data_IF_718884403426
#
_entry.id   IF_718884403426
#
_cell.length_a   1.000
_cell.length_b   1.000
_cell.length_c   1.000
_cell.angle_alpha   90.00
_cell.angle_beta   90.00
_cell.angle_gamma   90.00
#
_symmetry.space_group_name_H-M   'P 1'
#
loop_
_entity.id
_entity.type
_entity.pdbx_description
1 polymer ?
#
# COMPACT_ATOMS: atom_id res chain seq x y z
N UNK A 1 -48.39 38.07 -40.65
CA UNK A 1 -47.73 38.41 -39.93
C UNK A 1 -47.26 37.10 -39.41
N UNK A 2 -46.13 36.57 -39.15
CA UNK A 2 -46.20 35.13 -38.47
C UNK A 2 -45.15 35.27 -36.75
N UNK A 3 -46.22 34.28 -36.16
CA UNK A 3 -45.66 34.13 -34.79
C UNK A 3 -45.41 32.66 -34.55
N UNK A 4 -44.30 32.10 -34.71
CA UNK A 4 -43.80 30.79 -34.57
C UNK A 4 -42.44 30.97 -33.82
N UNK A 5 -42.30 30.38 -32.54
CA UNK A 5 -40.71 29.99 -31.92
C UNK A 5 -40.88 30.61 -30.85
N UNK A 6 -41.15 30.39 -29.55
CA UNK A 6 -40.38 30.37 -28.32
C UNK A 6 -40.68 29.46 -27.47
N UNK A 7 -40.11 28.34 -27.34
CA UNK A 7 -40.40 27.22 -26.48
C UNK A 7 -39.10 26.11 -26.81
N UNK A 8 -37.40 26.57 -26.23
CA UNK A 8 -36.52 25.91 -26.78
C UNK A 8 -35.35 25.97 -25.64
N UNK A 9 -35.56 26.44 -24.62
CA UNK A 9 -34.10 26.91 -23.85
C UNK A 9 -34.41 27.32 -22.32
N UNK A 10 -34.80 25.71 -21.69
CA UNK A 10 -35.20 25.54 -20.20
C UNK A 10 -34.21 24.34 -20.03
N UNK A 11 -33.83 23.41 -20.92
CA UNK A 11 -33.82 22.13 -20.63
C UNK A 11 -31.79 21.69 -20.49
N UNK A 12 -31.46 22.91 -20.34
CA UNK A 12 -29.96 22.47 -20.43
C UNK A 12 -28.98 23.12 -18.94
N UNK A 13 -29.61 23.05 -17.80
CA UNK A 13 -28.85 23.60 -16.83
C UNK A 13 -28.98 22.84 -15.50
N UNK A 14 -29.22 21.24 -15.92
CA UNK A 14 -29.77 20.61 -14.81
C UNK A 14 -29.08 19.03 -14.99
N UNK A 15 -27.67 19.36 -15.88
CA UNK A 15 -26.72 18.37 -16.04
C UNK A 15 -25.25 18.49 -15.57
N UNK A 16 -25.19 19.70 -14.65
CA UNK A 16 -23.53 19.59 -14.47
C UNK A 16 -23.32 19.42 -12.34
N UNK A 17 -24.25 18.78 -12.44
CA UNK A 17 -24.18 18.04 -10.88
C UNK A 17 -24.25 17.07 -10.44
N UNK A 18 -23.67 15.79 -11.20
CA UNK A 18 -23.38 14.47 -10.95
C UNK A 18 -21.68 14.88 -10.72
N UNK A 19 -21.51 14.95 -9.27
CA UNK A 19 -20.34 15.13 -8.45
C UNK A 19 -19.55 13.79 -8.60
N UNK A 20 -18.67 13.20 -9.36
CA UNK A 20 -18.05 12.10 -9.10
C UNK A 20 -17.62 11.92 -7.55
N UNK A 21 -18.45 10.90 -6.47
CA UNK A 21 -17.83 10.47 -5.28
C UNK A 21 -16.62 9.80 -5.64
N UNK A 22 -16.23 9.76 -6.52
CA UNK A 22 -14.36 9.35 -6.61
C UNK A 22 -13.91 9.18 -4.92
N UNK A 23 -14.17 7.98 -4.03
CA UNK A 23 -13.56 8.11 -2.57
C UNK A 23 -11.93 8.07 -3.48
N UNK A 24 -11.32 9.21 -1.94
CA UNK A 24 -10.12 9.59 -2.64
C UNK A 24 -8.86 8.15 -2.47
N UNK A 25 -8.50 8.15 -3.48
CA UNK A 25 -7.34 6.73 -3.82
C UNK A 25 -6.81 6.30 -2.46
N UNK A 26 -6.69 5.29 -1.86
CA UNK A 26 -6.70 5.00 -0.40
C UNK A 26 -5.15 4.57 -0.46
N UNK A 27 -4.58 5.43 0.80
CA UNK A 27 -2.81 5.71 0.85
C UNK A 27 -2.74 6.23 1.78
N UNK A 28 -2.15 5.07 2.76
CA UNK A 28 -1.54 5.33 3.84
C UNK A 28 0.07 5.31 3.81
N UNK A 29 0.93 6.36 4.64
CA UNK A 29 2.11 6.54 4.71
C UNK A 29 2.82 7.07 5.70
N UNK A 30 3.55 6.04 6.96
CA UNK A 30 4.35 6.10 7.99
C UNK A 30 5.44 7.29 7.90
N UNK A 31 5.89 8.16 6.60
CA UNK A 31 6.73 9.18 6.76
C UNK A 31 5.78 10.60 6.80
N UNK A 32 4.73 10.12 6.10
CA UNK A 32 3.97 11.64 6.12
C UNK A 32 2.68 11.69 7.60
N UNK A 33 2.47 10.47 7.92
CA UNK A 33 1.19 10.37 8.82
C UNK A 33 -0.05 10.19 8.32
N UNK A 34 -0.17 10.07 6.96
CA UNK A 34 -1.16 10.01 6.17
C UNK A 34 -1.95 8.54 6.70
N UNK A 35 -3.32 8.39 6.62
CA UNK A 35 -4.29 7.40 6.53
C UNK A 35 -3.58 6.60 7.49
N UNK A 36 -3.25 6.57 8.70
CA UNK A 36 -2.50 5.47 9.65
C UNK A 36 -3.76 4.96 10.70
N UNK A 37 -4.83 5.60 10.87
CA UNK A 37 -5.96 4.87 11.29
C UNK A 37 -5.17 4.46 12.52
N UNK A 38 -5.98 3.02 13.31
CA UNK A 38 -4.96 2.94 14.27
C UNK A 38 -3.56 2.58 13.96
N UNK A 39 -2.98 1.77 13.36
CA UNK A 39 -1.70 2.26 12.81
C UNK A 39 -0.51 3.17 14.00
N UNK A 40 -1.63 4.72 13.63
CA UNK A 40 -0.66 5.43 14.30
C UNK A 40 -0.22 5.34 15.92
N UNK A 41 -0.80 3.98 16.20
CA UNK A 41 -0.12 3.68 17.81
C UNK A 41 0.82 3.14 17.96
N UNK A 42 1.36 2.52 16.82
CA UNK A 42 2.48 1.86 16.27
C UNK A 42 3.73 2.47 17.05
N UNK A 43 4.50 2.42 18.02
CA UNK A 43 5.56 3.15 18.47
C UNK A 43 6.38 3.49 17.41
N UNK A 44 7.21 4.71 17.98
CA UNK A 44 8.39 4.80 17.54
C UNK A 44 9.41 4.35 18.55
N UNK A 45 10.48 3.62 17.87
CA UNK A 45 11.36 2.90 18.39
C UNK A 45 11.83 4.28 18.99
N UNK A 46 13.02 3.93 20.57
CA UNK A 46 13.43 4.78 20.81
C UNK A 46 15.04 4.21 20.89
N UNK A 47 15.84 4.75 20.02
CA UNK A 47 17.33 4.13 19.51
C UNK A 47 18.42 4.17 21.19
N UNK A 48 17.81 4.99 21.40
CA UNK A 48 18.83 5.28 23.13
C UNK A 48 19.12 4.68 24.25
N UNK A 49 17.96 3.72 24.59
CA UNK A 49 17.79 2.85 25.72
C UNK A 49 17.48 1.37 25.50
N UNK A 50 17.65 1.13 23.22
CA UNK A 50 17.69 -0.63 23.40
C UNK A 50 15.95 -1.35 24.30
N UNK A 51 15.22 -0.61 24.51
CA UNK A 51 14.09 -0.94 25.01
C UNK A 51 13.05 -0.89 23.86
N UNK A 52 12.79 -1.74 23.08
CA UNK A 52 11.73 -1.52 22.01
C UNK A 52 10.32 -1.35 22.50
N UNK A 53 9.70 -0.42 21.82
CA UNK A 53 8.60 -0.07 22.36
C UNK A 53 8.08 -0.98 21.36
N UNK A 54 7.16 -2.28 22.29
CA UNK A 54 6.28 -3.24 20.93
C UNK A 54 5.17 -2.80 21.16
N UNK A 55 4.49 -2.37 19.67
CA UNK A 55 3.15 -2.14 19.61
C UNK A 55 2.52 -3.38 19.53
N UNK A 56 1.27 -3.00 18.90
CA UNK A 56 0.27 -4.17 18.68
C UNK A 56 0.41 -5.43 17.80
N UNK A 57 0.03 -6.12 18.01
CA UNK A 57 0.44 -7.14 16.84
C UNK A 57 -0.60 -7.19 15.49
N UNK A 58 -1.49 -6.36 15.80
CA UNK A 58 -2.19 -5.90 14.53
C UNK A 58 -2.80 -4.47 14.55
N UNK A 59 -2.68 -3.95 13.42
CA UNK A 59 -3.33 -2.66 13.53
C UNK A 59 -4.37 -2.54 11.84
N UNK A 60 -5.23 -1.45 11.65
CA UNK A 60 -5.97 -1.27 10.84
C UNK A 60 -5.57 0.44 10.53
N UNK A 61 -5.00 0.60 9.49
CA UNK A 61 -4.94 1.80 8.76
C UNK A 61 -6.26 2.27 8.74
N UNK A 62 -6.51 3.79 7.99
CA UNK A 62 -7.62 4.85 8.00
C UNK A 62 -8.49 4.18 6.65
N UNK A 63 -7.24 3.76 5.36
CA UNK A 63 -7.77 3.36 4.47
C UNK A 63 -8.47 1.95 4.59
N UNK A 64 -8.38 1.25 6.05
CA UNK A 64 -8.79 -0.43 5.60
C UNK A 64 -7.93 -1.41 5.34
N UNK A 65 -6.60 -1.07 5.24
CA UNK A 65 -6.02 -2.13 5.04
C UNK A 65 -5.12 -2.38 6.55
N UNK A 66 -5.05 -4.00 6.73
CA UNK A 66 -4.74 -4.50 8.29
C UNK A 66 -3.50 -4.73 8.37
N UNK A 67 -2.82 -4.69 9.26
CA UNK A 67 -1.25 -4.95 9.11
C UNK A 67 -1.02 -6.05 10.17
N UNK A 68 -0.18 -7.05 9.98
CA UNK A 68 -0.22 -8.41 11.34
C UNK A 68 1.42 -8.35 11.17
N UNK A 69 1.86 -8.55 12.44
CA UNK A 69 3.09 -8.99 12.40
C UNK A 69 3.22 -10.49 12.78
N UNK A 70 3.83 -11.57 11.89
CA UNK A 70 4.00 -12.86 12.41
C UNK A 70 5.66 -13.19 12.86
N UNK A 71 5.65 -14.09 13.24
CA UNK A 71 7.18 -14.88 13.19
C UNK A 71 7.21 -16.29 13.23
N UNK A 72 8.24 -17.19 12.94
CA UNK A 72 8.05 -18.69 12.61
C UNK A 72 8.36 -19.08 14.13
N UNK A 73 9.63 -17.89 15.11
CA UNK A 73 9.40 -18.57 16.24
C UNK A 73 9.60 -17.21 17.25
N UNK A 74 7.93 -17.05 17.94
CA UNK A 74 7.42 -16.15 18.27
C UNK A 74 8.22 -15.71 19.64
N UNK A 75 8.04 -14.77 20.18
CA UNK A 75 8.13 -14.58 21.56
C UNK A 75 6.97 -14.74 23.02
N UNK A 76 7.32 -14.94 24.09
CA UNK A 76 6.32 -15.03 24.65
C UNK A 76 5.13 -14.10 24.86
N UNK A 77 3.79 -13.47 24.40
CA UNK A 77 2.96 -12.40 23.82
C UNK A 77 3.20 -12.27 22.44
N UNK A 78 4.14 -12.84 21.53
CA UNK A 78 3.90 -12.98 19.93
C UNK A 78 4.56 -11.73 19.59
N UNK A 79 5.02 -11.90 18.25
CA UNK A 79 5.54 -10.77 17.29
C UNK A 79 4.42 -9.23 16.92
N UNK A 80 5.32 -8.31 17.50
CA UNK A 80 4.60 -7.26 17.76
C UNK A 80 4.74 -6.20 16.45
N UNK A 81 4.48 -4.87 15.75
CA UNK A 81 4.52 -4.29 15.27
C UNK A 81 5.47 -2.90 15.72
N UNK A 82 6.34 -2.68 14.78
CA UNK A 82 7.28 -1.71 15.63
C UNK A 82 7.55 -0.86 14.13
N UNK A 83 7.65 0.66 14.91
CA UNK A 83 8.24 1.57 13.84
C UNK A 83 9.82 2.15 13.97
N UNK A 84 10.58 2.24 12.68
CA UNK A 84 11.65 2.80 13.19
C UNK A 84 11.81 4.08 12.18
N UNK A 85 12.87 4.90 12.25
CA UNK A 85 13.33 6.34 11.60
C UNK A 85 14.29 6.13 11.73
N UNK A 86 15.17 6.05 9.67
CA UNK A 86 16.62 6.47 9.71
C UNK A 86 16.39 7.85 8.84
N UNK A 87 17.67 8.52 9.22
CA UNK A 87 17.31 10.05 7.92
C UNK A 87 16.34 10.26 7.73
N UNK A 88 14.76 10.58 8.45
CA UNK A 88 14.00 11.20 8.36
C UNK A 88 13.07 10.17 7.29
N UNK A 89 13.27 9.06 7.46
CA UNK A 89 12.56 8.10 6.27
C UNK A 89 11.96 6.90 7.86
N UNK A 90 10.54 6.88 7.77
CA UNK A 90 9.86 5.59 8.65
C UNK A 90 9.36 4.72 7.98
N UNK A 91 9.76 3.37 8.61
CA UNK A 91 9.28 2.32 8.23
C UNK A 91 8.54 1.11 9.14
N UNK A 92 7.61 0.56 9.11
CA UNK A 92 6.99 -0.31 9.67
C UNK A 92 7.60 -1.92 10.24
N UNK A 93 8.24 -1.96 11.11
CA UNK A 93 8.86 -3.91 10.97
C UNK A 93 8.34 -4.82 12.06
N UNK A 94 8.93 -5.55 12.26
CA UNK A 94 8.30 -6.60 13.13
C UNK A 94 9.29 -6.83 14.32
N UNK A 95 9.23 -6.84 15.69
CA UNK A 95 9.36 -7.26 16.55
C UNK A 95 8.99 -8.17 17.24
N UNK A 96 10.02 -9.47 17.12
CA UNK A 96 10.11 -10.96 17.94
C UNK A 96 11.50 -10.91 18.49
N UNK A 97 11.55 -10.33 19.86
CA UNK A 97 12.47 -10.45 20.55
C UNK A 97 13.10 -12.12 21.04
N UNK A 98 12.84 -13.33 20.86
CA UNK A 98 13.60 -14.33 20.46
C UNK A 98 14.54 -14.70 20.59
N UNK A 99 15.51 -13.77 20.00
CA UNK A 99 16.76 -14.05 19.39
C UNK A 99 17.99 -13.07 20.14
N UNK A 100 16.96 -12.60 21.01
CA UNK A 100 18.15 -11.37 21.66
C UNK A 100 19.49 -12.19 22.83
N UNK A 101 20.02 -13.08 22.48
CA UNK A 101 21.20 -13.36 23.34
C UNK A 101 22.08 -12.07 22.74
N UNK A 102 22.51 -12.17 21.19
CA UNK A 102 23.44 -11.26 21.01
C UNK A 102 23.21 -10.55 19.01
N UNK A 103 22.22 -10.64 18.68
CA UNK A 103 21.72 -10.47 17.39
C UNK A 103 20.91 -9.12 17.13
N UNK A 104 20.15 -8.49 17.94
CA UNK A 104 19.65 -7.06 17.90
C UNK A 104 19.02 -7.17 16.60
N UNK A 105 17.32 -7.38 16.94
CA UNK A 105 16.36 -7.24 15.85
C UNK A 105 16.44 -5.57 15.80
N UNK A 106 16.45 -4.80 14.96
CA UNK A 106 16.41 -3.15 14.43
C UNK A 106 15.26 -2.98 14.03
N UNK A 107 14.10 -3.72 14.59
CA UNK A 107 13.13 -3.41 14.27
C UNK A 107 12.20 -3.16 13.11
N UNK A 108 13.21 -4.00 12.33
CA UNK A 108 12.83 -4.11 10.55
C UNK A 108 12.05 -5.48 10.64
N UNK A 109 11.72 -6.12 9.58
CA UNK A 109 11.21 -7.20 9.02
C UNK A 109 12.52 -8.14 8.71
N UNK A 110 12.93 -9.63 9.70
CA UNK A 110 13.78 -10.09 9.40
C UNK A 110 13.85 -11.67 8.71
N UNK A 111 14.17 -12.69 8.19
CA UNK A 111 14.32 -13.61 7.92
C UNK A 111 13.69 -14.36 9.45
N UNK A 112 12.52 -15.02 9.08
CA UNK A 112 11.73 -15.52 9.98
C UNK A 112 10.45 -14.60 10.60
N UNK A 113 10.53 -13.54 10.38
CA UNK A 113 9.76 -12.73 10.99
C UNK A 113 8.84 -12.11 8.94
N UNK A 114 7.35 -12.03 9.52
CA UNK A 114 6.46 -11.88 8.46
C UNK A 114 5.75 -10.66 8.66
N UNK A 115 5.45 -10.14 7.97
CA UNK A 115 4.76 -8.34 7.72
C UNK A 115 3.42 -8.90 6.47
N UNK A 116 2.31 -8.75 7.33
CA UNK A 116 0.95 -9.08 6.59
C UNK A 116 0.28 -7.82 6.20
N UNK A 117 -0.05 -7.52 5.20
CA UNK A 117 -0.94 -6.51 4.79
C UNK A 117 -1.98 -7.26 4.21
N UNK A 118 -3.29 -6.83 4.59
CA UNK A 118 -4.47 -7.81 4.29
C UNK A 118 -5.68 -6.64 4.11
N UNK A 119 -6.63 -6.96 3.12
CA UNK A 119 -7.79 -6.09 2.55
C UNK A 119 -8.85 -7.09 2.47
N UNK A 120 -10.43 -6.74 3.27
CA UNK A 120 -11.32 -7.58 3.23
C UNK A 120 -11.92 -7.93 1.81
N UNK A 121 -11.47 -7.02 0.61
CA UNK A 121 -12.35 -7.36 -1.11
C UNK A 121 -10.63 -7.22 -1.91
N UNK A 122 -10.36 -8.29 -2.30
CA UNK A 122 -9.22 -7.97 -3.68
C UNK A 122 -9.21 -6.89 -3.89
N UNK A 123 -8.15 -6.29 -4.31
CA UNK A 123 -7.82 -5.05 -5.07
C UNK A 123 -6.64 -4.94 -5.48
N UNK A 124 -6.43 -4.02 -6.69
CA UNK A 124 -5.18 -3.69 -7.31
C UNK A 124 -4.34 -2.45 -6.25
N UNK A 125 -3.50 -3.46 -6.05
CA UNK A 125 -2.42 -2.15 -5.45
C UNK A 125 -1.87 -1.16 -6.46
N UNK A 126 -1.71 0.10 -6.48
CA UNK A 126 -1.07 0.94 -7.17
C UNK A 126 0.22 1.41 -6.95
N UNK A 127 0.73 1.23 -5.88
CA UNK A 127 2.00 0.78 -4.98
C UNK A 127 2.32 0.34 -3.81
N UNK A 128 3.72 -0.20 -3.54
CA UNK A 128 4.00 -0.60 -2.66
C UNK A 128 5.25 -0.01 -2.49
N UNK A 129 5.52 1.04 -0.79
CA UNK A 129 6.56 1.63 -0.66
C UNK A 129 7.28 0.75 0.64
N UNK A 130 8.39 0.65 0.31
CA UNK A 130 9.61 -0.08 1.42
C UNK A 130 10.92 0.68 1.73
N UNK A 131 11.11 0.62 2.86
CA UNK A 131 12.38 1.29 3.12
C UNK A 131 13.64 0.82 4.03
N UNK A 132 14.68 0.73 4.11
CA UNK A 132 15.39 0.09 5.10
C UNK A 132 16.33 -0.84 4.20
N UNK A 133 16.45 -0.54 2.72
CA UNK A 133 17.32 -1.43 2.01
C UNK A 133 18.27 -0.66 1.70
N UNK A 134 19.38 -1.61 2.21
CA UNK A 134 20.92 -0.90 1.70
C UNK A 134 21.58 -1.39 0.82
N UNK A 135 22.24 -0.83 0.31
CA UNK A 135 23.85 -2.13 -0.73
C UNK A 135 24.35 -2.10 0.36
N UNK A 136 25.16 -3.12 -0.32
CA UNK A 136 26.43 -3.63 0.63
C UNK A 136 28.03 -3.03 1.31
N UNK A 137 28.31 -3.18 2.25
CA UNK A 137 28.86 -2.19 3.34
C UNK A 137 27.94 -0.77 4.09
N UNK A 138 26.85 -0.42 3.78
CA UNK A 138 25.98 0.38 4.38
C UNK A 138 25.57 -0.43 5.56
N UNK A 139 25.11 0.62 6.72
CA UNK A 139 24.82 0.15 8.22
C UNK A 139 24.98 -0.99 8.56
N UNK A 140 26.65 -1.74 8.57
CA UNK A 140 26.84 -3.18 8.68
C UNK A 140 26.71 -4.46 7.71
N UNK A 141 25.70 -3.80 6.66
CA UNK A 141 25.27 -5.17 5.19
C UNK A 141 26.54 -5.69 4.75
N UNK A 142 26.30 -6.94 4.55
CA UNK A 142 27.38 -7.80 4.07
C UNK A 142 27.07 -7.97 2.66
N UNK A 143 25.98 -7.74 1.97
CA UNK A 143 25.34 -7.82 0.59
C UNK A 143 24.35 -6.76 0.07
N UNK A 144 23.95 -6.91 -0.70
CA UNK A 144 23.07 -5.89 -1.36
C UNK A 144 21.81 -6.72 -0.80
N UNK A 145 20.91 -5.80 -0.25
CA UNK A 145 19.59 -6.13 0.58
C UNK A 145 18.39 -6.44 -0.26
N UNK A 146 17.83 -7.33 -0.11
CA UNK A 146 16.49 -8.18 -0.74
C UNK A 146 15.26 -8.18 0.34
N UNK A 147 14.26 -7.37 -0.40
CA UNK A 147 13.08 -8.03 0.18
C UNK A 147 12.14 -8.69 -0.74
N UNK A 148 11.56 -9.91 -0.18
CA UNK A 148 10.67 -10.51 -0.34
C UNK A 148 9.06 -10.43 -0.18
N UNK A 149 8.32 -10.56 -1.29
CA UNK A 149 7.07 -10.25 -1.37
C UNK A 149 6.41 -11.25 -2.33
N UNK A 150 5.09 -12.11 -1.36
CA UNK A 150 4.19 -13.06 -1.70
C UNK A 150 3.12 -12.14 -1.50
N UNK A 151 2.27 -12.58 -2.89
CA UNK A 151 1.17 -11.84 -2.52
C UNK A 151 0.25 -12.53 -4.25
N UNK A 152 -1.14 -13.49 -3.94
CA UNK A 152 -2.05 -13.30 -5.21
C UNK A 152 -1.89 -15.72 -5.58
N UNK A 153 -0.47 -15.86 -4.72
CA UNK A 153 0.25 -17.31 -5.02
C UNK A 153 1.66 -16.94 -5.97
N UNK A 154 1.62 -15.83 -5.82
CA UNK A 154 3.59 -15.54 -6.63
C UNK A 154 4.05 -14.94 -5.45
N UNK A 155 5.34 -15.01 -6.05
CA UNK A 155 6.56 -14.63 -5.10
C UNK A 155 7.28 -13.37 -5.97
N UNK A 156 7.54 -12.30 -5.55
CA UNK A 156 9.02 -11.16 -6.25
C UNK A 156 9.30 -10.58 -5.53
N UNK A 157 10.62 -9.85 -5.61
CA UNK A 157 11.49 -9.53 -4.71
C UNK A 157 11.84 -8.26 -5.53
N UNK A 158 12.51 -7.03 -4.61
CA UNK A 158 13.01 -6.35 -4.74
C UNK A 158 14.94 -6.28 -4.17
N UNK A 159 14.99 -5.91 -5.14
CA UNK A 159 16.72 -6.02 -5.06
C UNK A 159 17.78 -4.75 -4.95
N UNK A 160 18.34 -4.12 -4.05
CA UNK A 160 19.34 -3.10 -4.27
C UNK A 160 20.18 -3.43 -5.11
N UNK A 161 20.30 -2.57 -6.45
CA UNK A 161 21.71 -2.70 -7.05
C UNK A 161 22.42 -1.70 -6.98
N UNK A 162 22.42 -0.76 -6.46
CA UNK A 162 23.33 0.70 -6.22
C UNK A 162 22.60 1.72 -5.31
N UNK A 163 22.69 2.70 -4.73
CA UNK A 163 22.60 3.71 -3.71
C UNK A 163 21.35 4.47 -4.03
N UNK A 164 21.01 4.39 -5.46
CA UNK A 164 19.80 5.11 -6.15
C UNK A 164 18.80 4.43 -7.05
N UNK A 165 19.39 3.18 -6.95
CA UNK A 165 18.32 2.21 -7.89
C UNK A 165 18.11 0.90 -7.29
N UNK A 166 17.51 -0.08 -7.82
CA UNK A 166 16.69 -1.48 -6.76
C UNK A 166 16.11 -1.94 -8.40
N UNK A 167 15.98 -3.30 -8.63
CA UNK A 167 15.50 -4.05 -9.05
C UNK A 167 14.08 -5.02 -8.32
N UNK A 168 12.64 -4.63 -8.93
CA UNK A 168 11.80 -4.95 -8.49
C UNK A 168 11.58 -6.68 -10.06
N UNK A 169 11.46 -7.61 -9.25
CA UNK A 169 11.23 -8.73 -10.47
C UNK A 169 9.58 -9.14 -9.75
N UNK A 170 8.59 -9.22 -10.48
CA UNK A 170 7.08 -9.92 -10.14
C UNK A 170 6.80 -11.07 -11.70
N UNK A 171 6.82 -12.27 -11.53
CA UNK A 171 6.37 -13.16 -11.70
C UNK A 171 7.23 -13.17 -13.50
N UNK A 172 8.35 -13.16 -13.17
CA UNK A 172 9.58 -12.68 -14.47
C UNK A 172 9.74 -11.71 -14.87
N UNK A 173 8.89 -10.43 -14.41
CA UNK A 173 8.89 -9.17 -15.67
C UNK A 173 10.02 -8.35 -14.65
N UNK A 174 10.91 -7.63 -14.84
CA UNK A 174 11.81 -7.12 -14.25
C UNK A 174 11.59 -5.16 -14.49
N UNK A 175 11.45 -4.85 -12.97
CA UNK A 175 11.24 -3.53 -13.41
C UNK A 175 12.76 -2.78 -12.33
N UNK A 176 13.29 -1.58 -13.04
CA UNK A 176 13.98 -0.86 -12.55
C UNK A 176 13.40 0.19 -11.69
N UNK A 177 13.58 0.33 -10.05
CA UNK A 177 12.70 1.06 -9.38
C UNK A 177 13.60 1.94 -9.15
N UNK A 178 13.59 3.31 -9.11
CA UNK A 178 14.37 4.65 -8.84
C UNK A 178 14.31 4.81 -6.80
N UNK A 179 15.77 5.03 -6.16
CA UNK A 179 15.65 5.28 -4.74
C UNK A 179 14.92 6.90 -4.56
N UNK A 180 13.27 6.70 -3.62
CA UNK A 180 13.08 8.01 -3.25
C UNK A 180 14.12 8.84 -2.26
N UNK A 181 14.92 7.65 -1.02
CA UNK A 181 16.09 8.02 -0.61
C UNK A 181 17.03 7.28 -0.92
N UNK A 182 18.10 7.52 -0.98
CA UNK A 182 19.29 6.87 -0.80
C UNK A 182 19.69 5.40 0.07
N UNK A 183 20.10 4.46 -0.83
CA UNK A 183 20.42 3.20 -0.30
C UNK A 183 22.15 3.31 -0.05
N UNK A 184 22.39 4.25 0.84
CA UNK A 184 23.80 4.22 2.23
C UNK A 184 23.66 5.21 3.44
N UNK A 185 24.46 5.63 3.43
CA UNK A 185 24.87 5.28 5.24
C UNK A 185 23.90 7.25 5.60
N UNK A 186 23.34 8.08 4.37
CA UNK A 186 22.87 8.95 4.36
C UNK A 186 21.25 9.20 4.29
N UNK A 187 20.63 8.23 3.58
CA UNK A 187 19.72 7.99 2.85
C UNK A 187 18.87 7.06 4.45
N UNK A 188 17.24 6.64 3.99
CA UNK A 188 17.00 5.45 4.39
C UNK A 188 16.28 4.69 3.46
N UNK A 189 17.13 4.28 2.60
CA UNK A 189 16.96 3.04 1.59
C UNK A 189 15.52 3.04 0.99
N UNK A 190 14.76 4.27 0.32
CA UNK A 190 13.23 4.28 0.57
C UNK A 190 12.61 3.89 -1.05
N UNK A 191 12.04 2.75 -1.25
CA UNK A 191 11.85 2.78 -2.50
C UNK A 191 10.39 2.93 -2.52
N UNK A 192 9.33 3.13 -3.77
CA UNK A 192 8.08 3.05 -4.09
C UNK A 192 8.08 2.16 -4.97
N UNK A 193 7.45 0.82 -5.37
CA UNK A 193 7.32 -0.02 -6.62
C UNK A 193 5.84 0.37 -6.81
N UNK A 194 5.70 0.92 -7.91
CA UNK A 194 4.73 1.21 -8.48
C UNK A 194 4.31 -0.03 -9.37
N UNK A 195 2.93 -0.20 -9.60
CA UNK A 195 1.98 -1.33 -9.76
C UNK A 195 2.55 -2.45 -9.33
N UNK A 196 2.73 -3.11 -8.36
CA UNK A 196 3.45 -4.18 -8.28
C UNK A 196 3.30 -5.33 -8.42
N UNK A 197 1.93 -5.76 -8.47
CA UNK A 197 1.54 -6.65 -9.23
C UNK A 197 0.57 -6.71 -10.42
N UNK A 198 0.41 -5.60 -11.15
CA UNK A 198 -0.37 -5.17 -12.49
C UNK A 198 -1.30 -5.16 -12.22
N UNK A 199 -2.48 -6.08 -13.14
CA UNK A 199 -3.63 -5.79 -12.62
C UNK A 199 -4.56 -6.94 -11.91
N UNK A 200 -3.47 -7.57 -10.86
CA UNK A 200 -3.88 -8.90 -10.31
C UNK A 200 -4.68 -8.21 -9.01
N UNK A 201 -5.70 -8.37 -8.86
CA UNK A 201 -6.17 -7.76 -7.68
C UNK A 201 -5.98 -8.48 -6.62
N UNK A 202 -5.42 -8.77 -5.33
CA UNK A 202 -4.78 -9.44 -4.04
C UNK A 202 -5.38 -8.86 -3.04
N UNK A 203 -5.48 -9.85 -2.22
CA UNK A 203 -6.64 -9.84 -0.67
C UNK A 203 -5.15 -9.84 -0.07
N UNK A 204 -4.16 -10.28 -0.27
CA UNK A 204 -3.00 -10.37 0.98
C UNK A 204 -1.77 -10.31 0.47
N UNK A 205 -0.77 -9.71 0.98
CA UNK A 205 0.63 -9.76 0.86
C UNK A 205 1.46 -9.72 1.78
N UNK A 206 2.41 -10.94 1.86
CA UNK A 206 3.38 -10.92 3.11
C UNK A 206 4.74 -10.66 2.36
N UNK A 207 5.10 -9.74 3.56
CA UNK A 207 6.69 -9.27 3.18
C UNK A 207 7.36 -10.02 4.09
N UNK A 208 8.64 -10.74 3.66
CA UNK A 208 9.38 -11.31 4.93
C UNK A 208 11.14 -11.23 4.31
N UNK A 209 12.23 -11.10 4.59
CA UNK A 209 13.59 -10.96 4.27
C UNK A 209 13.37 -12.96 3.24
N UNK A 210 14.26 -13.06 2.39
CA UNK A 210 14.52 -14.26 1.62
C UNK A 210 15.76 -15.19 2.49
N UNK A 211 15.40 -16.12 2.35
CA UNK A 211 16.76 -16.59 2.95
C UNK A 211 18.27 -16.83 2.39
N UNK A 212 18.90 -15.88 3.08
CA UNK A 212 20.48 -15.90 2.45
C UNK A 212 21.48 -16.14 3.39
N UNK A 213 22.72 -16.54 3.38
CA UNK A 213 23.91 -17.21 4.10
C UNK A 213 23.78 -16.25 5.21
N UNK A 214 23.75 -17.69 6.00
CA UNK A 214 24.45 -16.63 7.20
C UNK A 214 22.93 -16.29 8.53
N UNK A 215 21.74 -16.14 7.87
CA UNK A 215 20.44 -15.85 8.62
C UNK A 215 20.40 -14.69 9.64
N UNK A 216 20.85 -13.78 9.17
CA UNK A 216 20.65 -12.52 10.63
C UNK A 216 20.56 -11.03 9.68
N UNK A 217 20.17 -9.95 10.00
CA UNK A 217 19.29 -8.64 10.01
C UNK A 217 20.57 -8.09 8.78
N UNK A 218 21.83 -8.48 8.82
CA UNK A 218 23.23 -8.15 8.10
C UNK A 218 23.16 -8.61 6.74
N UNK A 219 22.06 -9.88 6.15
CA UNK A 219 22.19 -10.21 4.93
C UNK A 219 20.72 -9.12 3.79
N UNK A 220 20.01 -9.16 4.78
CA UNK A 220 18.95 -8.14 4.70
C UNK A 220 17.12 -8.01 5.60
N UNK A 221 17.71 -7.25 5.96
CA UNK A 221 16.23 -6.39 6.52
C UNK A 221 15.45 -5.16 5.55
N UNK A 222 14.06 -5.23 6.36
CA UNK A 222 13.78 -4.03 5.41
C UNK A 222 12.10 -3.03 6.50
N UNK A 223 11.27 -2.62 6.28
CA UNK A 223 9.79 -2.06 6.90
C UNK A 223 9.19 -1.52 5.57
N UNK A 224 7.84 -1.64 5.84
CA UNK A 224 6.96 -1.56 5.08
C UNK A 224 7.13 0.38 5.12
N UNK A 225 6.71 1.95 4.59
CA UNK A 225 6.62 2.43 4.45
C UNK A 225 5.17 3.10 4.21
N UNK A 226 4.62 2.37 2.95
CA UNK A 226 3.22 2.28 2.63
C UNK A 226 2.85 2.26 1.87
N UNK A 227 1.12 2.01 1.46
CA UNK A 227 1.18 1.25 0.35
C UNK A 227 -0.50 2.08 -0.36
N UNK A 228 -0.82 1.59 -1.52
CA UNK A 228 -1.65 2.36 -2.37
C UNK A 228 -2.65 1.85 -2.92
N UNK A 229 -3.79 1.43 -2.57
CA UNK A 229 -4.88 0.95 -3.59
C UNK A 229 -5.63 1.65 -4.48
N UNK A 230 -5.96 1.19 -5.39
CA UNK A 230 -7.20 1.82 -6.52
C UNK A 230 -8.35 1.53 -5.49
N UNK A 231 -8.77 2.54 -5.87
CA UNK A 231 -10.28 3.05 -5.34
C UNK A 231 -11.42 2.36 -6.28
N UNK A 232 -11.92 1.32 -5.10
CA UNK A 232 -12.93 0.36 -6.06
C UNK A 232 -14.09 1.44 -6.67
N UNK A 233 -13.97 1.74 -7.66
CA UNK A 233 -15.10 2.64 -8.56
C UNK A 233 -16.22 1.94 -8.51
N UNK A 234 -17.08 2.23 -7.29
CA UNK A 234 -18.96 1.43 -6.36
C UNK A 234 -19.75 2.51 -7.53
N UNK A 235 -20.41 1.97 -8.69
CA UNK A 235 -20.86 2.69 -9.40
C UNK A 235 -22.13 2.72 -8.14
N UNK A 236 -22.26 4.25 -7.71
CA UNK A 236 -23.44 4.17 -6.96
C UNK A 236 -25.25 4.27 -7.23
N UNK A 237 -26.34 3.39 -6.24
CA UNK A 237 -26.74 3.39 -7.00
C UNK A 237 -27.74 4.66 -7.26
N UNK A 238 -27.56 5.52 -7.22
CA UNK A 238 -27.94 6.91 -7.50
C UNK A 238 -27.57 7.04 -8.58
N UNK A 239 -26.36 6.50 -9.11
CA UNK A 239 -25.72 7.03 -10.76
C UNK A 239 -27.24 5.86 -11.55
N UNK A 240 -27.18 4.81 -10.83
CA UNK A 240 -28.13 3.48 -11.68
C UNK A 240 -29.09 3.83 -11.88
N UNK A 241 -30.24 4.57 -10.69
CA UNK A 241 -31.66 5.06 -10.84
C UNK A 241 -31.51 6.22 -11.39
N UNK A 242 -30.36 7.08 -11.59
CA UNK A 242 -30.77 8.18 -12.44
C UNK A 242 -30.50 7.93 -13.67
N UNK A 243 -29.66 7.36 -14.22
CA UNK A 243 -29.96 6.23 -15.42
C UNK A 243 -31.10 5.92 -16.06
N UNK A 244 -31.62 5.06 -15.05
CA UNK A 244 -32.86 4.56 -15.15
C UNK A 244 -34.05 5.30 -15.52
N UNK A 245 -34.33 6.38 -14.62
CA UNK A 245 -35.24 7.62 -14.54
C UNK A 245 -34.26 8.35 -16.33
N UNK A 246 -33.86 8.76 -16.52
CA UNK A 246 -33.68 9.24 -17.97
C UNK A 246 -34.17 8.26 -18.98
N UNK A 247 -33.55 7.02 -18.91
CA UNK A 247 -33.80 6.35 -19.93
C UNK A 247 -35.11 6.03 -20.03
N UNK A 248 -35.74 5.74 -18.60
CA UNK A 248 -37.66 5.91 -18.90
C UNK A 248 -38.40 6.95 -19.36
N UNK A 249 -37.94 8.55 -19.18
CA UNK A 249 -38.40 9.59 -19.53
C UNK A 249 -37.75 9.35 -21.06
N UNK A 250 -37.17 9.28 -21.83
CA UNK A 250 -36.92 9.25 -22.76
C UNK A 250 -37.49 8.23 -24.15
N UNK A 251 -37.97 6.92 -22.56
CA UNK A 251 -38.98 5.92 -23.71
C UNK A 251 -40.16 6.69 -23.59
N UNK A 252 -40.69 7.30 -22.33
CA UNK A 252 -42.27 7.40 -22.56
C UNK A 252 -42.61 8.99 -23.27
N UNK A 253 -41.49 9.63 -23.39
CA UNK A 253 -40.93 10.69 -24.32
C UNK A 253 -41.43 10.73 -26.23
N UNK A 254 -41.26 9.33 -26.27
CA UNK A 254 -41.17 8.62 -27.44
C UNK A 254 -42.73 8.43 -27.99
N UNK A 255 -43.08 7.65 -26.88
CA UNK A 255 -44.73 6.78 -26.60
C UNK A 255 -45.47 7.92 -26.69
N UNK A 256 -45.69 9.07 -26.58
CA UNK A 256 -46.70 10.17 -26.13
C UNK A 256 -46.34 11.15 -27.16
N UNK A 257 -45.05 11.49 -28.06
CA UNK A 257 -44.96 11.81 -29.49
C UNK A 257 -45.55 10.96 -30.98
N UNK A 258 -45.70 9.50 -30.35
CA UNK A 258 -46.71 8.81 -31.53
C UNK A 258 -47.75 8.65 -31.66
N UNK A 259 -48.66 8.74 -30.07
CA UNK A 259 -50.01 8.88 -29.98
C UNK A 259 -50.87 10.63 -30.45
N UNK A 260 -49.68 11.45 -30.83
CA UNK A 260 -50.38 12.51 -31.28
C UNK A 260 -49.96 12.73 -32.68
N UNK A 261 -49.92 11.56 -33.30
CA UNK A 261 -49.69 11.73 -34.78
C UNK A 261 -50.61 10.54 -35.54
N UNK A 262 -51.58 10.21 -34.84
CA UNK A 262 -52.61 9.53 -35.17
C UNK A 262 -53.87 10.28 -35.30
#
# INVERSE_FOLDING_TARGET
MKLKQASTIVGLLASSALALSVAPAQAFNFNSGADLGTCAAVPLENLGNNTASAGPTSCTTADGITLTAGATNPVSGGAKLTKKEVNGVKGVGVYNDSSKANLGSQQETDFGETLTLSVEKPTIFESLDLSFLYQKGEFGDFLNEVAQVTAGGFTGTLKVLSATQAQWNWNGIEQLVTALSPSNKSGGGLYSIVNPFGNTAVSSIVLTSPQEAGRSYRYSDFALAGAKTASASVPEPTTLAGLGLVGGLLVASRRRKRSQAS
#
